data_IF_452484133370
#
_entry.id   IF_452484133370
#
_cell.length_a   1.000
_cell.length_b   1.000
_cell.length_c   1.000
_cell.angle_alpha   90.00
_cell.angle_beta   90.00
_cell.angle_gamma   90.00
#
_symmetry.space_group_name_H-M   'P 1'
#
loop_
_entity.id
_entity.type
_entity.pdbx_description
1 polymer ?
#
# COMPACT_ATOMS: atom_id res chain seq x y z
N UNK A 1 33.54 11.69 -24.54
CA UNK A 1 32.11 11.59 -23.95
C UNK A 1 32.70 11.04 -22.71
N UNK A 2 31.95 12.51 -21.91
CA UNK A 2 32.50 11.89 -20.13
C UNK A 2 31.97 10.35 -19.98
N UNK A 3 32.70 9.68 -18.15
CA UNK A 3 32.25 8.56 -18.10
C UNK A 3 30.83 8.57 -17.26
N UNK A 4 30.09 9.30 -16.51
CA UNK A 4 28.97 9.67 -16.57
C UNK A 4 28.19 9.41 -17.72
N UNK A 5 28.00 10.22 -18.70
CA UNK A 5 27.07 10.18 -19.84
C UNK A 5 27.04 8.46 -20.19
N UNK A 6 28.45 7.60 -20.35
CA UNK A 6 28.23 6.41 -20.68
C UNK A 6 27.66 5.09 -19.87
N UNK A 7 27.64 5.66 -18.29
CA UNK A 7 27.12 5.20 -17.37
C UNK A 7 25.60 5.40 -17.11
N UNK A 8 25.06 6.16 -17.81
CA UNK A 8 23.33 6.56 -17.92
C UNK A 8 23.47 5.69 -19.27
N UNK A 9 24.02 5.97 -20.12
CA UNK A 9 23.46 4.91 -21.73
C UNK A 9 23.32 3.53 -21.31
N UNK A 10 24.15 3.55 -20.81
CA UNK A 10 24.24 1.74 -20.00
C UNK A 10 22.70 1.77 -19.31
N UNK A 11 22.40 2.37 -18.16
CA UNK A 11 21.69 2.33 -17.47
C UNK A 11 20.45 2.55 -18.32
N UNK A 12 20.25 3.32 -19.21
CA UNK A 12 18.92 3.21 -20.07
C UNK A 12 18.79 1.59 -20.93
N UNK A 13 19.46 1.07 -21.46
CA UNK A 13 19.58 -0.40 -21.52
C UNK A 13 19.36 -1.13 -21.06
N UNK A 14 19.24 -0.86 -19.77
CA UNK A 14 19.36 -2.40 -18.68
C UNK A 14 17.37 -2.63 -19.04
N UNK A 15 16.85 -3.81 -18.14
CA UNK A 15 15.48 -3.88 -17.95
C UNK A 15 15.20 -3.07 -16.91
N UNK A 16 13.52 -2.69 -17.14
CA UNK A 16 13.18 -1.02 -16.02
C UNK A 16 13.26 -1.95 -14.93
N UNK A 17 13.29 -1.28 -13.29
CA UNK A 17 13.37 -1.06 -12.15
C UNK A 17 12.04 -1.74 -11.60
N UNK A 18 10.84 -1.10 -12.59
CA UNK A 18 9.38 -1.65 -12.70
C UNK A 18 8.77 -2.97 -12.87
N UNK A 19 9.92 -3.71 -13.15
CA UNK A 19 9.66 -4.89 -13.35
C UNK A 19 8.69 -5.15 -14.61
N UNK A 20 8.26 -4.28 -15.49
CA UNK A 20 7.66 -4.40 -16.43
C UNK A 20 8.51 -5.08 -18.31
N UNK A 21 9.52 -5.69 -18.32
CA UNK A 21 10.21 -5.84 -19.39
C UNK A 21 10.99 -4.97 -20.19
N UNK A 22 10.17 -4.41 -19.60
CA UNK A 22 10.77 -2.41 -20.91
C UNK A 22 12.13 -2.36 -20.21
N UNK A 23 12.66 -1.39 -21.59
CA UNK A 23 13.86 -0.78 -21.16
C UNK A 23 13.77 0.56 -20.46
N UNK A 24 14.62 0.86 -19.16
CA UNK A 24 14.30 2.08 -18.25
C UNK A 24 14.47 3.42 -18.90
N UNK A 25 15.14 3.50 -19.97
CA UNK A 25 15.12 4.61 -20.47
C UNK A 25 13.85 4.63 -21.57
N UNK A 26 12.84 3.79 -21.83
CA UNK A 26 11.87 4.10 -22.44
C UNK A 26 10.59 3.37 -21.59
N UNK A 27 11.07 3.81 -20.27
CA UNK A 27 10.05 3.18 -18.84
C UNK A 27 10.13 4.43 -17.97
N UNK A 28 11.03 3.98 -16.75
CA UNK A 28 10.95 4.95 -15.53
C UNK A 28 12.51 5.66 -14.93
N UNK A 29 13.24 5.46 -16.19
CA UNK A 29 14.24 6.40 -16.19
C UNK A 29 14.40 7.49 -16.70
N UNK A 30 13.26 8.71 -16.67
CA UNK A 30 13.91 9.96 -17.18
C UNK A 30 15.02 11.00 -17.12
N UNK A 31 15.37 11.16 -18.31
CA UNK A 31 17.16 11.52 -17.73
C UNK A 31 17.97 10.90 -17.11
N UNK A 32 18.24 11.34 -16.02
CA UNK A 32 19.27 10.94 -14.95
C UNK A 32 18.08 10.42 -13.40
N UNK A 33 16.84 10.64 -13.85
CA UNK A 33 16.27 10.73 -12.21
C UNK A 33 15.17 9.28 -12.60
N UNK A 34 15.19 8.46 -11.68
CA UNK A 34 14.13 7.42 -11.59
C UNK A 34 12.49 7.86 -11.12
N UNK A 35 11.99 7.56 -12.29
CA UNK A 35 10.33 8.11 -11.49
C UNK A 35 9.35 6.80 -12.14
N UNK A 36 8.87 6.49 -11.42
CA UNK A 36 7.63 5.54 -11.82
C UNK A 36 6.11 6.27 -11.75
N UNK A 37 5.62 6.24 -12.62
CA UNK A 37 4.24 7.06 -12.53
C UNK A 37 2.81 6.49 -12.26
N UNK A 38 2.54 6.80 -11.26
CA UNK A 38 1.27 6.25 -10.38
C UNK A 38 0.13 5.96 -11.45
N UNK A 39 -0.24 4.61 -11.34
CA UNK A 39 -1.62 3.73 -12.00
C UNK A 39 -2.83 5.03 -12.30
N UNK A 40 -3.13 4.56 -13.65
CA UNK A 40 -4.25 5.27 -13.86
C UNK A 40 -5.62 4.73 -13.10
N UNK A 41 -5.85 5.67 -12.64
CA UNK A 41 -7.73 5.06 -12.08
C UNK A 41 -9.05 5.90 -12.70
N UNK A 42 -9.58 5.03 -13.46
CA UNK A 42 -10.68 6.13 -13.97
C UNK A 42 -12.19 5.30 -13.82
N UNK A 43 -12.53 6.19 -12.08
CA UNK A 43 -13.57 5.78 -11.60
C UNK A 43 -14.82 6.46 -12.08
N UNK A 44 -14.94 7.82 -13.01
CA UNK A 44 -16.25 8.74 -13.21
C UNK A 44 -16.60 8.23 -15.14
N UNK A 45 -15.11 7.94 -16.02
CA UNK A 45 -14.99 7.84 -16.70
C UNK A 45 -15.66 6.43 -17.82
N UNK A 46 -16.48 6.09 -18.77
CA UNK A 46 -17.37 7.16 -18.99
C UNK A 46 -18.57 7.55 -17.94
N UNK A 47 -19.40 8.24 -18.12
CA UNK A 47 -20.40 8.50 -17.04
C UNK A 47 -21.52 7.56 -17.88
N UNK A 48 -21.96 6.67 -16.90
CA UNK A 48 -22.96 5.92 -16.97
C UNK A 48 -24.60 6.39 -16.54
N UNK A 49 -24.61 7.67 -15.72
CA UNK A 49 -25.91 7.76 -15.34
C UNK A 49 -26.63 7.00 -13.70
N UNK A 50 -25.81 5.72 -13.74
CA UNK A 50 -26.24 4.81 -12.88
C UNK A 50 -26.26 4.93 -11.43
N UNK A 51 -26.53 4.38 -10.60
CA UNK A 51 -26.10 4.40 -9.02
C UNK A 51 -26.56 2.43 -8.80
N UNK A 52 -25.63 1.65 -7.85
CA UNK A 52 -25.96 0.71 -7.62
C UNK A 52 -25.97 0.53 -5.82
N UNK A 53 -27.51 0.32 -5.40
CA UNK A 53 -26.85 0.68 -3.84
C UNK A 53 -25.89 -0.01 -2.73
N UNK A 54 -25.44 -1.33 -3.07
CA UNK A 54 -24.13 -1.91 -2.12
C UNK A 54 -23.18 -1.49 -3.29
N UNK A 55 -22.69 -0.34 -4.10
CA UNK A 55 -21.40 0.02 -4.54
C UNK A 55 -21.26 1.08 -3.71
N UNK A 56 -19.85 1.33 -3.05
CA UNK A 56 -19.61 2.47 -2.11
C UNK A 56 -18.83 3.21 -3.00
N UNK A 57 -19.25 2.85 -4.63
CA UNK A 57 -19.04 4.43 -5.58
C UNK A 57 -20.06 4.99 -6.11
N UNK A 58 -21.29 4.45 -5.48
CA UNK A 58 -22.45 4.72 -6.20
C UNK A 58 -22.82 6.39 -6.76
N UNK A 59 -22.08 7.33 -5.88
CA UNK A 59 -22.58 8.50 -5.61
C UNK A 59 -21.31 9.43 -6.77
N UNK A 60 -20.63 8.74 -7.43
CA UNK A 60 -20.22 8.58 -8.68
C UNK A 60 -21.34 8.54 -10.41
N UNK A 61 -21.89 7.86 -9.90
CA UNK A 61 -23.37 7.96 -10.81
C UNK A 61 -22.56 6.82 -11.65
N UNK A 62 -21.52 5.86 -12.16
CA UNK A 62 -20.56 5.70 -12.96
C UNK A 62 -20.86 4.03 -12.74
N UNK A 63 -21.99 3.70 -11.65
CA UNK A 63 -21.94 2.34 -12.33
C UNK A 63 -22.33 1.55 -13.11
N UNK A 64 -21.71 0.33 -13.57
CA UNK A 64 -22.08 -0.78 -14.34
C UNK A 64 -21.84 -1.85 -14.23
N UNK A 65 -22.36 -3.70 -15.24
CA UNK A 65 -22.82 -4.54 -14.49
C UNK A 65 -23.75 -4.48 -13.28
N UNK A 66 -23.44 -6.03 -12.62
CA UNK A 66 -23.53 -6.12 -11.41
C UNK A 66 -22.69 -6.04 -10.41
N UNK A 67 -23.21 -6.46 -8.80
CA UNK A 67 -22.55 -6.32 -7.91
C UNK A 67 -21.04 -7.37 -7.57
N UNK A 68 -19.71 -6.99 -7.77
CA UNK A 68 -19.33 -8.12 -7.51
C UNK A 68 -18.46 -8.34 -6.44
N UNK A 69 -18.16 -9.84 -6.21
CA UNK A 69 -17.48 -9.79 -5.00
C UNK A 69 -16.14 -9.31 -4.71
N UNK A 70 -15.60 -8.20 -4.21
CA UNK A 70 -14.52 -7.43 -4.31
C UNK A 70 -13.81 -7.58 -2.80
N UNK A 71 -12.75 -8.24 -3.50
CA UNK A 71 -11.62 -8.90 -2.07
C UNK A 71 -11.20 -7.24 -1.34
N UNK A 72 -11.47 -7.99 -0.13
CA UNK A 72 -11.32 -7.04 1.45
C UNK A 72 -9.53 -6.31 1.00
N UNK A 73 -9.04 -7.34 0.50
CA UNK A 73 -7.72 -7.41 0.83
C UNK A 73 -7.47 -8.00 -0.62
N UNK A 74 -6.41 -7.38 -1.71
CA UNK A 74 -6.20 -7.52 -3.35
C UNK A 74 -5.87 -9.62 -3.00
N UNK A 75 -6.61 -10.43 -3.74
CA UNK A 75 -6.46 -11.80 -3.74
C UNK A 75 -4.78 -12.03 -3.92
N UNK A 76 -4.41 -11.25 -5.04
CA UNK A 76 -2.95 -11.07 -5.43
C UNK A 76 -1.80 -11.13 -4.20
N UNK A 77 -2.30 -10.02 -3.57
CA UNK A 77 -1.37 -9.63 -2.67
C UNK A 77 -1.89 -10.90 -1.02
N UNK A 78 -2.83 -11.04 -1.28
CA UNK A 78 -2.87 -12.37 -0.23
C UNK A 78 -1.96 -14.10 -0.78
N UNK A 79 -2.23 -14.26 -1.68
CA UNK A 79 -1.68 -15.20 -2.62
C UNK A 79 0.01 -15.04 -1.83
N UNK A 80 0.61 -13.92 -2.58
CA UNK A 80 1.87 -13.26 -2.40
C UNK A 80 2.25 -13.44 -0.62
N UNK A 81 1.58 -13.02 0.27
CA UNK A 81 1.96 -12.89 1.45
C UNK A 81 1.79 -14.75 2.09
N UNK A 82 0.57 -15.50 1.87
CA UNK A 82 0.58 -16.45 1.99
C UNK A 82 1.50 -17.40 2.69
N UNK A 83 2.03 -18.20 3.64
CA UNK A 83 2.36 -19.46 3.75
C UNK A 83 2.04 -20.88 3.56
N UNK A 84 2.22 -21.68 2.88
CA UNK A 84 1.32 -23.13 3.01
C UNK A 84 -0.25 -23.02 2.43
N UNK A 85 -0.31 -21.57 2.05
CA UNK A 85 -1.69 -21.54 1.26
C UNK A 85 -2.54 -20.59 2.32
N UNK A 86 -1.82 -20.44 3.37
CA UNK A 86 -2.66 -19.45 4.27
C UNK A 86 -2.25 -17.99 4.69
N UNK A 87 -3.27 -16.87 4.52
CA UNK A 87 -2.76 -15.99 5.14
C UNK A 87 -3.60 -15.71 6.47
N UNK A 88 -2.18 -14.84 7.41
CA UNK A 88 -2.76 -14.64 8.40
C UNK A 88 -3.53 -13.26 8.83
N UNK A 89 -4.57 -13.10 9.31
CA UNK A 89 -5.18 -12.05 9.21
C UNK A 89 -5.12 -11.63 11.20
N UNK A 90 -5.43 -10.40 11.46
CA UNK A 90 -5.67 -9.52 12.70
C UNK A 90 -6.03 -8.59 13.07
N UNK A 91 -6.91 -7.92 13.69
CA UNK A 91 -7.54 -6.52 14.16
C UNK A 91 -8.93 -6.70 13.37
N UNK A 92 -10.00 -7.87 13.37
CA UNK A 92 -10.34 -7.68 12.50
C UNK A 92 -12.03 -7.73 13.56
N UNK A 93 -13.06 -7.60 13.31
CA UNK A 93 -14.03 -7.55 14.71
C UNK A 93 -14.74 -8.82 15.12
N UNK A 94 -14.34 -10.27 13.82
CA UNK A 94 -14.48 -11.37 14.48
C UNK A 94 -13.40 -12.03 15.40
N UNK A 95 -12.53 -11.32 15.47
CA UNK A 95 -11.12 -11.92 16.32
C UNK A 95 -10.94 -11.18 17.67
N UNK A 96 -10.24 -11.45 18.72
CA UNK A 96 -9.90 -10.86 19.96
C UNK A 96 -9.35 -9.97 19.88
N UNK A 97 -9.06 -8.83 20.42
CA UNK A 97 -8.21 -8.28 20.61
C UNK A 97 -6.66 -9.25 20.63
N UNK A 98 -5.65 -8.60 19.87
CA UNK A 98 -4.33 -9.57 20.09
C UNK A 98 -4.32 -10.37 19.20
N UNK A 99 -5.30 -11.24 18.97
CA UNK A 99 -5.46 -12.23 18.15
C UNK A 99 -5.80 -12.51 17.08
N UNK A 100 -4.72 -13.88 16.11
CA UNK A 100 -4.97 -13.84 14.59
C UNK A 100 -5.10 -15.12 14.28
N UNK A 101 -5.82 -15.26 12.82
CA UNK A 101 -6.29 -15.79 12.34
C UNK A 101 -5.82 -16.71 10.94
N UNK A 102 -5.74 -17.81 10.57
CA UNK A 102 -5.25 -18.17 8.86
C UNK A 102 -6.82 -18.46 8.64
N UNK A 103 -6.85 -17.93 7.18
CA UNK A 103 -8.09 -17.62 6.24
C UNK A 103 -7.06 -17.94 4.91
N UNK A 104 -7.90 -17.96 4.22
CA UNK A 104 -8.02 -18.37 2.74
C UNK A 104 -7.96 -17.34 2.31
N UNK A 105 -7.51 -17.46 0.82
CA UNK A 105 -7.80 -15.87 -0.01
C UNK A 105 -9.44 -15.58 -0.38
N UNK A 106 -10.36 -16.41 -0.29
CA UNK A 106 -11.60 -16.35 -0.75
C UNK A 106 -12.16 -16.11 0.48
N UNK A 107 -11.96 -16.03 1.62
CA UNK A 107 -12.44 -15.72 2.94
C UNK A 107 -13.20 -14.34 3.05
N UNK A 108 -11.84 -13.20 2.53
CA UNK A 108 -11.96 -11.95 2.59
C UNK A 108 -12.21 -11.16 1.27
N UNK A 109 -13.70 -11.72 1.28
CA UNK A 109 -14.60 -11.12 0.33
C UNK A 109 -15.70 -10.13 0.43
N UNK A 110 -16.11 -9.28 -0.18
CA UNK A 110 -17.55 -8.71 0.29
C UNK A 110 -18.24 -7.91 -1.23
N UNK A 111 -19.63 -7.73 -1.15
CA UNK A 111 -20.50 -7.68 -2.25
C UNK A 111 -20.34 -6.16 -1.83
N UNK A 112 -19.51 -5.37 -2.14
CA UNK A 112 -19.42 -3.70 -2.15
C UNK A 112 -18.79 -2.99 -3.44
N UNK A 113 -18.40 -3.45 -4.34
CA UNK A 113 -18.55 -3.02 -5.83
C UNK A 113 -19.03 -3.33 -6.68
N UNK A 114 -19.20 -2.28 -7.73
CA UNK A 114 -19.89 -2.79 -9.32
C UNK A 114 -18.80 -3.01 -9.73
N UNK A 115 -18.99 -4.31 -10.90
CA UNK A 115 -17.72 -5.23 -11.60
C UNK A 115 -16.92 -3.49 -12.49
N UNK A 116 -17.41 -2.69 -12.65
CA UNK A 116 -16.97 -1.32 -13.51
C UNK A 116 -15.96 -0.96 -12.40
N UNK A 117 -16.62 -0.90 -11.26
CA UNK A 117 -15.72 0.23 -10.35
C UNK A 117 -14.58 -0.79 -9.72
N UNK A 118 -15.00 -1.91 -9.42
CA UNK A 118 -14.17 -2.75 -9.50
C UNK A 118 -12.54 -3.15 -10.53
N UNK A 119 -13.02 -3.24 -11.41
CA UNK A 119 -12.16 -3.30 -12.81
C UNK A 119 -11.44 -1.58 -12.73
N UNK A 120 -11.87 -0.90 -12.60
CA UNK A 120 -11.58 0.52 -12.50
C UNK A 120 -10.46 0.90 -11.15
N UNK A 121 -10.39 -0.01 -10.17
CA UNK A 121 -10.00 -0.03 -9.15
C UNK A 121 -8.42 -1.45 -9.28
N UNK A 122 -8.57 -2.42 -10.44
CA UNK A 122 -7.39 -3.54 -10.26
C UNK A 122 -6.19 -2.80 -10.76
N UNK A 123 -5.94 -1.94 -11.09
CA UNK A 123 -4.57 -1.64 -11.40
C UNK A 123 -3.56 -1.21 -10.06
N UNK A 124 -4.43 -1.06 -8.82
CA UNK A 124 -3.85 -0.63 -7.77
C UNK A 124 -3.35 -1.71 -6.75
N UNK A 125 -4.04 -3.09 -7.51
CA UNK A 125 -4.12 -4.29 -6.75
C UNK A 125 -2.84 -4.95 -7.32
N UNK A 126 -2.22 -4.40 -8.95
CA UNK A 126 -1.15 -4.73 -9.63
C UNK A 126 -0.28 -4.31 -9.00
N UNK A 127 -0.63 -2.74 -8.89
CA UNK A 127 0.88 -2.00 -8.17
C UNK A 127 1.04 -2.32 -6.71
N UNK A 128 0.53 -3.09 -5.90
CA UNK A 128 0.51 -3.21 -4.52
C UNK A 128 0.96 -4.75 -4.33
N UNK A 129 0.45 -5.25 -5.34
CA UNK A 129 0.92 -7.07 -5.56
C UNK A 129 2.75 -6.60 -5.86
N UNK A 130 3.05 -5.46 -6.73
CA UNK A 130 4.31 -5.63 -7.36
C UNK A 130 5.05 -4.57 -6.18
N UNK A 131 4.68 -4.25 -5.57
CA UNK A 131 5.85 -3.31 -4.61
C UNK A 131 5.82 -4.38 -3.66
N UNK A 132 4.69 -5.04 -2.70
CA UNK A 132 4.97 -6.26 -1.57
C UNK A 132 5.59 -7.42 -2.39
N UNK A 133 5.89 -7.97 -3.50
CA UNK A 133 6.63 -8.76 -4.33
C UNK A 133 8.03 -8.54 -4.44
N UNK A 134 8.51 -7.14 -4.42
CA UNK A 134 9.47 -6.39 -4.39
C UNK A 134 10.41 -6.57 -3.35
N UNK A 135 9.40 -5.68 -2.40
CA UNK A 135 9.64 -5.65 -0.37
C UNK A 135 10.36 -7.12 -0.05
N UNK A 136 9.39 -8.79 -0.70
CA UNK A 136 9.56 -9.67 0.33
C UNK A 136 10.89 -10.04 -0.68
N UNK A 137 10.71 -10.03 -1.77
CA UNK A 137 11.99 -10.08 -2.48
C UNK A 137 13.73 -9.84 -1.78
N UNK A 138 13.47 -8.24 -1.26
CA UNK A 138 14.02 -7.83 -0.19
C UNK A 138 14.62 -8.42 0.82
N UNK A 139 14.00 -8.69 1.36
CA UNK A 139 13.59 -9.21 2.87
C UNK A 139 13.92 -10.36 2.96
N UNK A 140 14.08 -11.63 2.07
CA UNK A 140 13.79 -12.82 2.13
C UNK A 140 15.54 -13.31 1.65
N UNK A 141 16.65 -12.26 1.89
CA UNK A 141 18.26 -12.27 2.35
C UNK A 141 18.47 -12.93 0.26
N UNK A 142 18.15 -12.55 -0.20
CA UNK A 142 18.70 -12.60 -1.80
C UNK A 142 19.78 -12.56 -1.89
N UNK A 143 20.84 -13.29 -2.35
CA UNK A 143 22.13 -12.77 -2.61
C UNK A 143 22.64 -11.72 -3.85
N UNK A 144 23.18 -11.13 -2.98
CA UNK A 144 23.99 -9.67 -4.52
C UNK A 144 23.06 -8.32 -4.21
N UNK A 145 22.83 -7.59 -5.18
CA UNK A 145 21.94 -6.33 -4.74
C UNK A 145 21.33 -6.21 -5.95
N UNK A 146 19.71 -6.15 -5.53
CA UNK A 146 18.37 -5.62 -6.24
C UNK A 146 18.07 -4.72 -6.38
N UNK A 147 17.42 -3.96 -7.61
CA UNK A 147 17.10 -2.75 -7.07
C UNK A 147 15.67 -2.51 -8.01
N UNK A 148 14.52 -2.03 -6.97
CA UNK A 148 13.04 -1.95 -7.96
C UNK A 148 12.11 -0.55 -7.43
N UNK A 149 11.48 0.43 -8.50
CA UNK A 149 11.01 1.26 -8.41
C UNK A 149 9.50 0.77 -7.82
N UNK A 150 8.86 1.56 -7.55
CA UNK A 150 7.03 1.59 -7.26
C UNK A 150 6.86 3.13 -7.11
N UNK A 151 5.77 3.18 -7.74
CA UNK A 151 4.89 4.70 -6.83
C UNK A 151 4.32 4.44 -5.54
N UNK A 152 5.12 5.59 -4.65
CA UNK A 152 4.27 5.27 -3.33
C UNK A 152 3.07 5.82 -3.48
N UNK A 153 2.53 6.49 -4.04
CA UNK A 153 1.02 6.73 -4.50
C UNK A 153 -0.24 5.64 -4.38
N UNK A 154 0.68 4.88 -5.37
CA UNK A 154 -0.06 3.38 -5.86
C UNK A 154 -0.34 2.91 -4.39
N UNK A 155 0.39 2.69 -3.35
CA UNK A 155 0.42 1.98 -1.70
C UNK A 155 -0.64 2.81 -0.93
N UNK A 156 -0.44 4.27 -1.38
CA UNK A 156 -1.37 4.77 -0.49
C UNK A 156 -3.11 4.52 -1.22
N UNK A 157 -3.35 4.88 -1.92
CA UNK A 157 -4.64 4.37 -2.57
C UNK A 157 -5.07 2.88 -2.33
N UNK A 158 -4.00 1.94 -2.67
CA UNK A 158 -4.19 0.65 -2.23
C UNK A 158 -5.09 0.67 -0.93
N UNK A 159 -4.17 1.18 -0.25
CA UNK A 159 -4.60 1.05 1.57
C UNK A 159 -5.76 1.78 1.88
N UNK A 160 -6.20 2.79 0.34
CA UNK A 160 -7.15 3.58 1.15
C UNK A 160 -8.58 2.86 0.59
N UNK A 161 -8.57 2.15 -0.72
CA UNK A 161 -9.14 1.02 -1.46
C UNK A 161 -9.72 0.22 -0.45
N UNK A 162 -8.45 -0.37 0.40
CA UNK A 162 -8.41 -1.49 1.55
C UNK A 162 -9.36 -0.86 2.66
N UNK A 163 -9.14 0.06 2.98
CA UNK A 163 -9.92 0.21 4.35
C UNK A 163 -11.30 1.01 3.78
N UNK A 164 -11.50 1.46 2.71
CA UNK A 164 -12.58 1.94 2.58
C UNK A 164 -13.61 0.40 2.09
N UNK A 165 -13.20 -0.41 1.59
CA UNK A 165 -13.92 -2.05 1.64
C UNK A 165 -14.13 -2.75 2.89
N UNK A 166 -12.95 -2.62 3.53
CA UNK A 166 -12.89 -2.96 5.09
C UNK A 166 -14.35 -2.30 5.91
N UNK A 167 -14.06 -1.18 5.60
CA UNK A 167 -15.23 -0.28 6.71
C UNK A 167 -16.94 -0.14 5.86
N UNK A 168 -16.97 -0.59 4.52
CA UNK A 168 -18.39 -0.52 4.05
C UNK A 168 -19.17 -2.01 4.34
N UNK A 169 -18.01 -3.14 4.76
CA UNK A 169 -18.56 -4.43 5.07
C UNK A 169 -18.74 -4.45 6.19
N UNK A 170 -18.19 -3.45 7.03
CA UNK A 170 -18.27 -3.66 8.43
C UNK A 170 -17.34 -4.54 9.75
N UNK A 171 -15.95 -5.15 8.52
CA UNK A 171 -15.10 -5.96 8.85
C UNK A 171 -13.65 -4.86 9.65
N UNK A 172 -14.15 -3.74 10.22
CA UNK A 172 -13.24 -3.14 11.31
C UNK A 172 -13.60 -2.58 12.89
N UNK A 173 -12.91 -3.02 13.41
CA UNK A 173 -13.24 -2.67 15.03
C UNK A 173 -12.39 -2.00 15.95
N UNK A 174 -12.89 -1.46 17.14
CA UNK A 174 -11.71 -0.44 17.85
C UNK A 174 -12.23 -2.00 18.81
N UNK A 175 -11.24 -2.63 19.84
CA UNK A 175 -11.57 -3.79 20.24
C UNK A 175 -12.31 -4.43 19.79
N UNK A 176 -13.40 -4.80 20.76
CA UNK A 176 -14.79 -5.77 20.52
C UNK A 176 -15.96 -5.22 19.81
N UNK A 177 -15.79 -3.68 19.56
CA UNK A 177 -17.15 -2.55 19.01
C UNK A 177 -16.41 -2.73 17.77
N UNK A 178 -17.35 -3.12 17.07
CA UNK A 178 -17.82 -2.94 15.29
C UNK A 178 -17.69 -1.39 14.70
N UNK A 179 -16.72 -1.12 14.17
CA UNK A 179 -17.15 0.92 13.95
C UNK A 179 -18.37 0.25 12.43
N UNK A 180 -18.74 1.94 12.60
CA UNK A 180 -20.02 2.25 11.52
C UNK A 180 -19.20 2.31 10.21
N UNK A 181 -17.94 2.61 9.91
CA UNK A 181 -17.77 2.50 8.91
C UNK A 181 -17.30 3.81 8.15
N UNK A 182 -17.76 5.09 9.33
CA UNK A 182 -17.78 6.58 8.46
C UNK A 182 -16.36 6.97 8.40
N UNK A 183 -16.52 8.19 7.66
CA UNK A 183 -15.48 9.18 7.49
C UNK A 183 -15.39 10.36 7.72
N UNK A 184 -14.43 11.51 8.02
CA UNK A 184 -14.94 12.82 8.09
C UNK A 184 -15.22 13.18 6.82
N UNK A 185 -16.39 14.01 6.99
CA UNK A 185 -17.18 14.75 5.76
C UNK A 185 -16.07 15.55 4.92
N UNK A 186 -14.51 16.04 5.01
CA UNK A 186 -13.79 16.63 3.99
C UNK A 186 -12.74 15.44 3.15
N UNK A 187 -13.15 14.36 4.06
CA UNK A 187 -11.92 12.90 3.14
C UNK A 187 -12.97 12.68 1.77
N UNK A 188 -12.27 12.82 0.85
CA UNK A 188 -13.12 12.68 -0.33
C UNK A 188 -12.11 11.19 -1.17
N UNK A 189 -12.71 10.27 -0.21
CA UNK A 189 -12.02 9.22 -0.66
C UNK A 189 -11.87 8.86 -2.36
N UNK A 190 -13.44 8.91 -3.33
CA UNK A 190 -13.43 8.73 -4.85
C UNK A 190 -12.45 9.48 -5.16
N UNK A 191 -12.02 10.86 -4.83
CA UNK A 191 -11.14 11.78 -5.35
C UNK A 191 -9.68 10.93 -4.84
N UNK A 192 -9.39 11.21 -3.69
CA UNK A 192 -8.36 10.56 -3.72
C UNK A 192 -7.52 9.07 -4.25
N UNK A 193 -8.32 8.03 -4.63
CA UNK A 193 -8.34 7.42 -5.70
C UNK A 193 -8.12 7.38 -6.49
N UNK A 194 -8.77 8.49 -7.12
CA UNK A 194 -8.60 8.66 -8.68
C UNK A 194 -6.97 9.42 -9.15
N UNK A 195 -7.16 10.74 -8.19
CA UNK A 195 -5.97 11.28 -8.39
C UNK A 195 -5.12 12.04 -7.09
N UNK A 196 -4.11 11.49 -7.61
CA UNK A 196 -2.68 11.82 -6.70
C UNK A 196 -2.89 13.01 -5.93
N UNK A 197 -2.99 14.41 -6.61
CA UNK A 197 -3.29 15.44 -6.57
C UNK A 197 -4.63 16.13 -5.37
N UNK A 198 -5.66 14.83 -4.92
CA UNK A 198 -6.64 15.33 -4.13
C UNK A 198 -5.68 14.91 -2.41
N UNK A 199 -5.34 14.44 -2.59
CA UNK A 199 -4.63 14.31 -1.28
C UNK A 199 -4.49 15.40 -0.39
N UNK A 200 -4.83 15.72 0.48
CA UNK A 200 -4.31 17.16 1.68
C UNK A 200 -2.65 17.20 2.45
N UNK A 201 -2.53 18.32 2.21
CA UNK A 201 -1.51 18.14 2.75
C UNK A 201 -1.15 17.53 4.45
N UNK A 202 0.12 17.23 4.19
CA UNK A 202 0.46 16.03 5.18
C UNK A 202 -0.75 14.57 5.72
N UNK A 203 -1.67 14.63 5.03
CA UNK A 203 -2.09 13.31 4.51
C UNK A 203 -1.35 12.30 3.88
N UNK A 204 -1.32 11.02 4.00
CA UNK A 204 -0.78 9.64 2.95
C UNK A 204 -0.31 8.77 3.83
N UNK A 205 0.81 8.09 3.54
CA UNK A 205 0.94 7.18 4.10
C UNK A 205 2.63 7.46 4.72
N UNK A 206 2.60 7.16 6.36
CA UNK A 206 3.65 6.80 6.97
C UNK A 206 4.31 5.80 7.65
N UNK A 207 5.82 5.49 7.17
CA UNK A 207 6.43 4.37 7.76
C UNK A 207 6.68 4.65 9.23
N UNK A 208 6.24 3.65 9.65
CA UNK A 208 6.70 3.30 11.44
C UNK A 208 7.84 2.54 11.50
N UNK A 209 9.09 3.02 11.99
CA UNK A 209 9.70 1.54 12.58
C UNK A 209 10.18 1.63 13.71
N UNK A 210 10.08 0.48 14.68
CA UNK A 210 10.88 0.60 15.74
C UNK A 210 12.51 -0.06 15.56
N UNK A 211 13.20 0.91 16.31
CA UNK A 211 14.49 0.73 16.35
C UNK A 211 14.72 -1.28 16.99
N UNK A 212 15.33 -2.31 16.39
CA UNK A 212 15.72 -3.30 16.89
C UNK A 212 14.74 -4.60 16.92
N UNK A 213 13.44 -4.08 16.26
CA UNK A 213 12.30 -4.95 16.43
C UNK A 213 11.79 -5.49 15.03
N UNK A 214 12.98 -6.00 14.13
CA UNK A 214 12.94 -6.67 12.54
C UNK A 214 12.66 -7.96 13.03
N UNK A 215 11.41 -8.95 13.42
CA UNK A 215 10.88 -9.90 12.79
C UNK A 215 9.50 -10.04 11.82
N UNK A 216 10.44 -10.23 10.78
CA UNK A 216 9.54 -10.42 9.46
C UNK A 216 9.15 -11.25 9.62
N UNK A 217 7.86 -10.84 9.70
CA UNK A 217 6.16 -11.96 9.83
C UNK A 217 6.25 -12.01 8.13
N UNK A 218 6.39 -12.60 7.11
CA UNK A 218 5.71 -12.81 5.53
C UNK A 218 4.19 -13.14 5.71
N UNK A 219 3.73 -13.77 6.17
CA UNK A 219 2.35 -14.26 6.14
C UNK A 219 1.43 -13.79 6.93
N UNK A 220 1.73 -12.52 8.10
CA UNK A 220 0.93 -11.87 9.12
C UNK A 220 0.64 -10.07 8.52
N UNK A 221 -0.65 -10.09 8.20
CA UNK A 221 -1.25 -8.66 7.97
C UNK A 221 -2.22 -8.02 9.15
N UNK A 222 -2.05 -7.22 9.98
CA UNK A 222 -2.61 -6.96 10.73
C UNK A 222 -3.26 -5.54 10.39
N UNK A 223 -4.40 -5.02 11.05
CA UNK A 223 -4.71 -3.91 10.67
C UNK A 223 -5.06 -3.12 11.85
N UNK A 224 -5.53 -1.93 12.40
CA UNK A 224 -5.90 -0.89 13.41
C UNK A 224 -6.85 0.09 12.80
N UNK A 225 -7.87 0.63 12.66
CA UNK A 225 -8.59 1.78 12.68
C UNK A 225 -8.25 2.28 13.48
N UNK A 226 -8.08 4.23 13.40
CA UNK A 226 -7.90 5.15 14.09
C UNK A 226 -9.14 6.22 13.90
N UNK A 227 -9.51 6.27 14.79
CA UNK A 227 -10.92 7.04 15.15
C UNK A 227 -10.98 8.59 15.47
N UNK A 228 -11.29 9.02 14.95
CA UNK A 228 -11.47 10.80 16.06
C UNK A 228 -12.67 10.59 17.13
N UNK A 229 -12.99 12.05 17.63
CA UNK A 229 -13.56 12.02 18.80
C UNK A 229 -15.44 11.48 18.43
N UNK A 230 -15.61 11.41 17.19
CA UNK A 230 -16.86 11.44 16.40
C UNK A 230 -17.40 9.83 16.11
N UNK A 231 -16.17 9.18 16.49
CA UNK A 231 -15.84 7.71 16.19
C UNK A 231 -15.85 7.25 14.43
N UNK A 232 -15.37 8.49 13.92
CA UNK A 232 -15.48 8.50 12.26
C UNK A 232 -13.74 8.01 11.84
N UNK A 233 -13.51 7.25 10.75
CA UNK A 233 -12.14 6.72 10.83
C UNK A 233 -11.23 7.83 9.99
N UNK A 234 -10.26 7.93 10.63
CA UNK A 234 -9.07 9.60 10.28
C UNK A 234 -8.25 8.41 9.76
N UNK A 235 -7.56 7.35 10.12
CA UNK A 235 -6.43 6.70 9.50
C UNK A 235 -6.52 5.45 9.69
N UNK A 236 -5.34 4.37 9.14
CA UNK A 236 -5.43 3.70 9.12
C UNK A 236 -4.05 2.83 9.71
N UNK A 237 -3.78 2.13 10.87
CA UNK A 237 -2.52 1.53 11.38
C UNK A 237 -2.65 0.03 10.22
N UNK A 238 -1.36 0.02 9.65
CA UNK A 238 -1.16 -1.62 9.24
C UNK A 238 0.38 -2.42 9.19
N UNK A 239 0.59 -3.77 9.73
CA UNK A 239 1.51 -4.43 9.69
C UNK A 239 1.65 -5.24 8.50
N UNK A 240 2.84 -5.16 8.22
CA UNK A 240 3.31 -5.67 6.67
C UNK A 240 4.27 -6.29 6.07
N UNK A 241 4.74 -7.42 5.95
CA UNK A 241 6.01 -8.51 5.72
C UNK A 241 6.38 -7.95 7.31
N UNK A 242 6.35 -7.22 8.52
CA UNK A 242 6.83 -6.55 9.59
C UNK A 242 6.76 -5.15 9.91
N UNK A 243 6.66 -4.90 8.12
CA UNK A 243 6.89 -2.97 8.88
C UNK A 243 5.45 -2.40 9.17
N UNK A 244 5.61 -1.68 9.76
CA UNK A 244 4.27 -0.50 9.88
C UNK A 244 4.43 0.51 8.92
N UNK A 245 2.85 0.31 8.34
CA UNK A 245 2.52 1.65 7.81
C UNK A 245 1.45 2.44 8.57
N UNK A 246 1.02 3.95 8.34
CA UNK A 246 -0.29 4.73 8.98
C UNK A 246 -0.42 5.20 7.81
N UNK A 247 -1.35 5.11 7.26
CA UNK A 247 -2.37 5.66 6.17
C UNK A 247 -3.18 6.73 7.07
N UNK A 248 -2.55 7.89 6.94
CA UNK A 248 -3.27 9.47 7.36
C UNK A 248 -4.67 9.89 6.28
N UNK A 249 -5.51 9.88 7.05
CA UNK A 249 -6.60 10.77 6.02
C UNK A 249 -7.31 11.95 6.31
N UNK A 250 -6.93 12.62 8.26
CA UNK A 250 -7.37 13.52 8.31
C UNK A 250 -6.07 14.46 8.85
N UNK A 251 -5.90 15.38 8.74
CA UNK A 251 -4.56 16.53 9.10
C UNK A 251 -4.47 16.45 10.63
N UNK A 252 -5.64 16.94 11.22
CA UNK A 252 -5.59 16.64 12.46
C UNK A 252 -5.06 15.63 13.64
N UNK A 253 -4.66 14.45 12.88
CA UNK A 253 -4.25 13.01 13.17
C UNK A 253 -2.83 13.23 12.93
N UNK A 254 -2.69 13.93 11.79
CA UNK A 254 -1.08 13.58 11.38
C UNK A 254 -0.18 14.65 12.71
N UNK A 255 -0.52 15.28 13.38
CA UNK A 255 -0.08 16.29 14.93
C UNK A 255 -0.22 15.07 16.00
N UNK A 256 -1.38 14.55 16.16
CA UNK A 256 -1.93 14.07 17.35
C UNK A 256 -1.65 12.22 17.75
N UNK A 257 -0.97 12.06 16.90
CA UNK A 257 -0.97 10.08 16.92
C UNK A 257 0.68 9.82 17.39
N UNK A 258 1.07 9.61 18.73
CA UNK A 258 2.29 9.26 19.01
C UNK A 258 2.89 7.96 18.46
N UNK A 259 2.65 7.56 17.39
CA UNK A 259 3.41 6.66 16.51
C UNK A 259 3.93 7.36 15.57
N UNK A 260 3.27 8.60 15.18
CA UNK A 260 4.31 9.54 14.09
C UNK A 260 5.03 10.70 14.21
N UNK A 261 5.34 10.34 15.59
CA UNK A 261 6.88 11.07 16.34
C UNK A 261 8.32 10.56 15.85
N UNK A 262 8.01 9.23 15.04
CA UNK A 262 9.44 8.82 14.75
C UNK A 262 9.39 8.06 13.22
N UNK A 263 8.02 8.21 13.00
CA UNK A 263 7.48 8.35 11.50
C UNK A 263 8.24 8.77 9.87
N UNK A 264 8.69 7.97 9.29
CA UNK A 264 8.67 8.99 8.13
C UNK A 264 7.54 9.28 6.99
N UNK A 265 7.58 10.16 7.09
CA UNK A 265 6.24 10.41 5.57
C UNK A 265 6.65 10.31 4.24
N UNK A 266 6.25 9.46 3.61
CA UNK A 266 6.44 9.67 2.45
C UNK A 266 8.11 9.38 2.00
N UNK A 267 8.30 7.80 2.50
CA UNK A 267 9.82 7.59 1.92
C UNK A 267 9.98 7.72 0.59
N UNK A 268 11.21 8.31 0.53
CA UNK A 268 11.58 7.74 -0.19
C UNK A 268 12.71 6.40 -1.19
N UNK A 269 13.36 5.58 -0.16
CA UNK A 269 13.05 4.56 -0.15
C UNK A 269 13.62 3.44 0.99
N UNK A 270 13.24 2.61 0.41
CA UNK A 270 13.65 1.47 1.25
C UNK A 270 15.04 0.57 1.15
N UNK A 271 16.08 0.73 1.57
CA UNK A 271 17.37 0.31 1.88
C UNK A 271 17.37 -0.68 2.40
N UNK A 272 17.36 -2.03 1.98
CA UNK A 272 17.36 -3.20 3.26
C UNK A 272 18.98 -3.88 3.27
N UNK A 273 19.64 -3.82 4.14
CA UNK A 273 21.11 -4.26 4.19
C UNK A 273 20.87 -5.67 4.79
N UNK A 274 21.50 -6.96 4.38
CA UNK A 274 21.89 -8.03 4.58
C UNK A 274 23.36 -8.53 4.63
N UNK A 275 23.37 -9.65 5.20
CA UNK A 275 25.27 -10.13 5.19
C UNK A 275 25.27 -10.59 3.76
N UNK A 276 24.47 -10.72 3.33
CA UNK A 276 24.66 -11.48 1.80
C UNK A 276 24.37 -10.48 0.54
N UNK A 277 24.35 -9.27 1.02
CA UNK A 277 23.63 -8.53 -0.30
C UNK A 277 23.01 -6.59 0.26
N UNK A 278 23.14 -5.83 -0.77
CA UNK A 278 22.15 -4.69 -0.43
C UNK A 278 20.90 -4.76 -1.18
N UNK A 279 19.79 -4.19 -1.07
CA UNK A 279 18.83 -4.04 -1.74
C UNK A 279 17.93 -3.09 -1.68
N UNK A 280 17.25 -1.84 -3.00
CA UNK A 280 16.71 -0.70 -3.08
C UNK A 280 15.43 -0.93 -3.59
N UNK A 281 14.64 -0.71 -2.74
CA UNK A 281 13.15 -0.69 -3.56
C UNK A 281 12.77 1.48 -2.95
N UNK A 282 13.08 2.07 -4.40
CA UNK A 282 13.10 3.08 -4.79
C UNK A 282 11.25 3.29 -4.63
N UNK A 283 10.52 4.32 -3.85
CA UNK A 283 9.19 4.99 -4.31
C UNK A 283 9.61 6.57 -5.04
N UNK A 284 8.51 6.27 -5.93
CA UNK A 284 8.16 7.60 -6.73
C UNK A 284 7.07 8.35 -5.49
N UNK A 285 7.14 9.78 -6.03
CA UNK A 285 5.99 10.36 -5.31
C UNK A 285 5.81 11.84 -6.40
N UNK A 286 4.54 11.74 -7.08
CA UNK A 286 4.09 12.37 -8.31
C UNK A 286 3.30 14.22 -7.71
N UNK A 287 3.58 14.34 -6.20
CA UNK A 287 3.02 15.63 -5.63
C UNK A 287 3.76 16.77 -5.65
N UNK A 288 4.85 17.01 -6.04
CA UNK A 288 5.76 17.69 -6.86
C UNK A 288 6.72 17.96 -5.27
N UNK A 289 6.93 17.59 -4.20
CA UNK A 289 7.46 17.89 -3.13
C UNK A 289 8.76 16.66 -3.29
N UNK A 290 10.21 17.10 -2.65
CA UNK A 290 11.34 16.51 -2.77
C UNK A 290 11.08 15.40 -1.08
N UNK A 291 10.83 14.63 -1.41
CA UNK A 291 11.18 13.25 -0.48
C UNK A 291 12.46 13.14 -0.39
N UNK A 292 12.62 13.25 0.94
CA UNK A 292 14.44 12.99 0.85
C UNK A 292 14.66 11.92 1.85
N UNK A 293 14.12 11.17 2.90
CA UNK A 293 13.90 10.12 3.99
C UNK A 293 14.17 8.79 3.18
N UNK A 294 15.23 8.20 3.67
CA UNK A 294 15.14 7.12 3.58
C UNK A 294 14.63 6.37 4.65
N UNK A 295 14.45 5.00 4.56
CA UNK A 295 13.81 4.30 5.60
C UNK A 295 15.26 2.93 5.25
N UNK A 296 15.87 2.88 6.48
CA UNK A 296 16.98 2.10 6.01
C UNK A 296 16.77 0.46 7.10
N UNK A 297 16.77 -0.64 6.75
CA UNK A 297 16.65 -1.96 7.42
C UNK A 297 17.88 -2.56 7.34
N UNK A 298 18.26 -3.11 8.60
CA UNK A 298 19.58 -3.75 8.37
C UNK A 298 19.39 -4.97 9.40
N UNK A 299 19.77 -6.32 8.64
CA UNK A 299 19.49 -7.84 9.12
C UNK A 299 20.97 -7.75 9.93
N UNK A 300 20.87 -7.72 10.99
CA UNK A 300 21.93 -8.68 11.50
C UNK A 300 22.11 -9.88 11.02
N UNK A 301 23.28 -10.80 11.37
CA UNK A 301 23.52 -12.00 11.03
C UNK A 301 22.32 -13.12 12.17
N UNK A 302 21.76 -13.75 12.26
CA UNK A 302 21.53 -14.54 13.32
C UNK A 302 22.63 -15.09 14.33
N UNK A 303 23.25 -14.36 15.38
CA UNK A 303 23.86 -15.10 15.60
C UNK A 303 23.25 -16.42 16.34
N UNK A 304 23.97 -17.38 15.34
CA UNK A 304 24.14 -18.66 15.62
C UNK A 304 23.09 -19.20 16.92
N UNK A 305 21.75 -19.89 16.48
CA UNK A 305 21.15 -20.54 17.40
C UNK A 305 22.29 -22.04 17.75
N UNK A 306 22.76 -22.18 18.49
CA UNK A 306 23.89 -23.00 19.55
C UNK A 306 22.60 -23.78 20.05
#
# INVERSE_FOLDING_TARGET
MGEARRRLLALRQQPCRCGSGRLAGLCCLQGNHWFKPPAIVNLHTPPTGKSLDRCYMRELRACDGGVSGEHLISESVIRLLASEGQFTIGGTPWLPEGETKAVGPKSLTANCLCERHNAALSPLDDAARYLFAALKSCLENAPGASNYIASGHDLERWLLKTLKALAVSQNLARGRQRLAGTFPSDVRISEMLEAVGAWPQVTGIYCVMRAGDLAVNHSRFQIAPVTNANEEICALWTNILGLGFVLVLERSVSTNLPQLASAVFRPRSFNIRHPSGAHELLLSWADGNPHRADMTLNFLRDVDAS
#
